data_IF_791596768867
#
_entry.id   IF_791596768867
#
_cell.length_a   1.000
_cell.length_b   1.000
_cell.length_c   1.000
_cell.angle_alpha   90.00
_cell.angle_beta   90.00
_cell.angle_gamma   90.00
#
_symmetry.space_group_name_H-M   'P 1'
#
loop_
_entity.id
_entity.type
_entity.pdbx_description
1 polymer ?
#
# COMPACT_ATOMS: atom_id res chain seq x y z
N UNK A 1 12.77 18.51 -5.80
CA UNK A 1 11.70 18.05 -6.40
C UNK A 1 11.00 18.85 -6.40
N UNK A 2 9.26 18.39 -7.13
CA UNK A 2 8.08 19.10 -7.13
C UNK A 2 6.89 18.35 -6.39
N UNK A 3 6.52 19.33 -5.85
CA UNK A 3 5.05 18.70 -5.00
C UNK A 3 3.85 18.29 -6.02
N UNK A 4 4.03 17.22 -6.35
CA UNK A 4 2.97 16.74 -7.88
C UNK A 4 1.48 16.99 -7.14
N UNK A 5 0.93 16.99 -6.26
CA UNK A 5 -0.20 16.72 -5.92
C UNK A 5 -0.37 18.17 -5.23
N UNK A 6 0.12 19.38 -5.05
CA UNK A 6 0.00 20.84 -5.02
C UNK A 6 0.47 21.29 -6.62
N UNK A 7 0.95 20.44 -7.42
CA UNK A 7 1.01 21.27 -8.86
C UNK A 7 -0.52 20.87 -9.28
N UNK A 8 -0.76 19.64 -9.22
CA UNK A 8 -1.94 19.25 -9.57
C UNK A 8 -3.12 20.59 -9.32
N UNK A 9 -3.11 20.55 -8.13
CA UNK A 9 -4.45 21.51 -7.56
C UNK A 9 -4.12 22.88 -8.29
N UNK A 10 -3.36 23.41 -8.17
CA UNK A 10 -2.76 25.18 -9.05
C UNK A 10 -2.97 24.87 -10.83
N UNK A 11 -2.81 23.77 -11.20
CA UNK A 11 -3.63 23.33 -12.77
C UNK A 11 -4.93 23.81 -12.56
N UNK A 12 -5.35 23.12 -11.78
CA UNK A 12 -7.11 22.55 -11.14
C UNK A 12 -7.53 24.36 -11.09
N UNK A 13 -6.87 25.18 -10.52
CA UNK A 13 -7.19 26.34 -10.57
C UNK A 13 -7.44 26.83 -11.41
N UNK A 14 -6.37 26.96 -12.29
CA UNK A 14 -6.36 27.37 -13.48
C UNK A 14 -4.46 28.03 -13.90
N UNK A 15 -3.69 27.64 -13.05
CA UNK A 15 -2.46 28.26 -12.96
C UNK A 15 -1.51 27.33 -13.89
N UNK A 16 -0.69 28.07 -14.43
CA UNK A 16 0.03 27.81 -15.76
C UNK A 16 1.56 27.24 -15.35
N UNK A 17 2.38 26.87 -16.21
CA UNK A 17 3.99 26.27 -16.07
C UNK A 17 4.45 27.74 -16.16
N UNK A 18 5.55 27.97 -15.32
CA UNK A 18 6.46 28.67 -15.41
C UNK A 18 5.86 30.22 -14.52
N UNK A 19 4.36 30.34 -14.31
CA UNK A 19 3.96 31.30 -13.91
C UNK A 19 3.67 31.32 -12.27
N UNK A 20 3.51 29.87 -12.00
CA UNK A 20 3.51 29.79 -10.32
C UNK A 20 4.49 29.37 -9.52
N UNK A 21 4.92 29.33 -8.29
CA UNK A 21 5.96 28.78 -7.55
C UNK A 21 5.84 27.11 -7.28
N UNK A 22 4.95 26.69 -7.66
CA UNK A 22 4.64 24.78 -7.49
C UNK A 22 4.79 24.62 -8.82
N UNK A 23 4.94 25.47 -10.12
CA UNK A 23 4.86 25.09 -11.54
C UNK A 23 6.02 25.57 -12.14
N UNK A 24 7.32 25.46 -11.66
CA UNK A 24 8.52 25.79 -12.18
C UNK A 24 8.65 25.26 -13.69
N UNK A 25 9.30 26.19 -14.72
CA UNK A 25 9.85 25.74 -16.28
C UNK A 25 10.45 24.28 -15.80
N UNK A 26 10.26 23.53 -16.53
CA UNK A 26 11.10 22.65 -17.20
C UNK A 26 12.77 22.90 -16.55
N UNK A 27 13.31 23.72 -16.86
CA UNK A 27 14.60 24.32 -17.03
C UNK A 27 14.75 24.67 -15.78
N UNK A 28 14.16 25.16 -14.45
CA UNK A 28 13.95 25.13 -13.28
C UNK A 28 13.85 23.86 -12.36
N UNK A 29 13.61 23.10 -13.03
CA UNK A 29 13.57 21.88 -12.05
C UNK A 29 14.78 20.99 -11.54
N UNK A 30 14.82 21.14 -10.18
CA UNK A 30 16.33 20.39 -9.80
C UNK A 30 15.73 18.87 -9.53
N UNK A 31 16.24 18.10 -10.14
CA UNK A 31 16.76 16.81 -9.45
C UNK A 31 17.51 16.71 -8.13
N UNK A 32 16.93 16.57 -6.70
CA UNK A 32 17.47 16.56 -5.31
C UNK A 32 17.79 15.12 -4.73
N UNK A 33 18.38 14.40 -5.07
CA UNK A 33 19.12 13.40 -4.90
C UNK A 33 18.69 12.01 -5.46
N UNK A 34 18.65 11.14 -4.84
CA UNK A 34 18.17 9.65 -5.60
C UNK A 34 17.09 9.02 -4.51
N UNK A 35 16.04 8.20 -5.32
CA UNK A 35 15.22 7.44 -4.63
C UNK A 35 15.63 5.88 -4.69
N UNK A 36 15.33 5.01 -4.31
CA UNK A 36 14.78 3.46 -4.33
C UNK A 36 13.83 3.18 -3.49
N UNK A 37 12.75 2.53 -4.32
CA UNK A 37 11.73 2.02 -3.41
C UNK A 37 11.60 0.34 -3.73
N UNK A 38 11.76 -0.17 -2.61
CA UNK A 38 11.38 -2.17 -2.48
C UNK A 38 10.05 -1.93 -2.02
N UNK A 39 9.46 -3.07 -2.74
CA UNK A 39 8.05 -3.81 -2.12
C UNK A 39 8.39 -5.43 -1.21
N UNK A 40 8.39 -4.90 0.03
CA UNK A 40 8.48 -5.96 0.85
C UNK A 40 7.15 -7.10 0.84
N UNK A 41 7.18 -8.63 0.38
CA UNK A 41 6.00 -8.98 0.33
C UNK A 41 6.28 -10.07 0.61
N UNK A 42 4.89 -11.26 1.44
CA UNK A 42 4.95 -12.34 1.45
C UNK A 42 5.14 -13.40 0.54
N UNK A 43 6.11 -13.47 -0.31
CA UNK A 43 6.23 -13.98 -1.35
C UNK A 43 7.71 -15.08 -1.48
N UNK A 44 7.66 -16.36 -1.61
CA UNK A 44 8.41 -17.19 -1.62
C UNK A 44 9.35 -17.12 -2.89
N UNK A 45 10.62 -16.54 -2.67
CA UNK A 45 11.70 -16.28 -4.27
C UNK A 45 12.03 -17.91 -4.88
N UNK A 46 12.18 -18.64 -3.56
CA UNK A 46 12.59 -20.09 -3.90
C UNK A 46 11.52 -20.81 -4.73
N UNK A 47 10.08 -20.23 -4.82
CA UNK A 47 8.95 -21.12 -5.49
C UNK A 47 8.09 -20.09 -6.40
N UNK A 48 8.93 -19.58 -7.15
CA UNK A 48 8.31 -18.60 -8.12
C UNK A 48 7.42 -17.62 -7.58
N UNK A 49 8.00 -17.07 -6.74
CA UNK A 49 7.20 -16.00 -6.05
C UNK A 49 5.80 -16.53 -5.46
N UNK A 50 5.76 -17.36 -5.36
CA UNK A 50 3.98 -18.04 -4.73
C UNK A 50 4.09 -17.26 -3.35
N UNK A 51 2.61 -16.48 -3.13
CA UNK A 51 2.15 -16.13 -1.84
C UNK A 51 2.46 -16.93 -0.74
N UNK A 52 3.06 -16.69 0.30
CA UNK A 52 3.19 -17.45 1.31
C UNK A 52 2.05 -16.58 2.87
N UNK A 53 1.47 -17.39 3.42
CA UNK A 53 0.62 -17.11 4.60
C UNK A 53 0.63 -17.48 5.49
N UNK A 54 0.44 -17.05 6.71
CA UNK A 54 0.04 -17.52 8.31
C UNK A 54 0.10 -16.32 9.39
N UNK A 55 0.59 -16.53 10.51
CA UNK A 55 1.03 -15.82 11.64
C UNK A 55 2.91 -14.96 11.39
N UNK A 56 2.60 -14.05 11.35
CA UNK A 56 3.97 -13.34 11.70
C UNK A 56 3.70 -13.39 12.96
N UNK A 57 5.36 -14.04 13.33
CA UNK A 57 5.72 -14.11 14.76
C UNK A 57 6.07 -13.19 15.57
N UNK A 58 7.50 -12.54 14.59
CA UNK A 58 8.03 -11.31 14.59
C UNK A 58 8.05 -10.47 13.56
N UNK A 59 7.90 -8.95 13.53
CA UNK A 59 7.94 -8.07 12.78
C UNK A 59 8.95 -7.08 12.81
N UNK A 60 10.15 -6.50 12.36
CA UNK A 60 10.70 -5.63 12.91
C UNK A 60 11.34 -4.71 11.10
N UNK A 61 11.01 -3.68 11.40
CA UNK A 61 11.38 -3.06 10.26
C UNK A 61 12.52 -2.06 10.28
N UNK A 62 13.03 -1.76 9.49
CA UNK A 62 14.42 -0.84 9.50
C UNK A 62 13.72 0.61 9.90
N UNK A 63 14.50 1.64 10.09
CA UNK A 63 14.37 3.00 10.54
C UNK A 63 15.55 3.85 10.17
N UNK A 64 15.60 5.48 10.19
CA UNK A 64 16.83 6.33 10.21
C UNK A 64 16.25 7.04 9.63
N UNK A 65 17.82 8.21 9.23
CA UNK A 65 17.39 9.20 8.07
C UNK A 65 17.63 8.53 6.79
N UNK A 66 16.43 8.84 5.80
CA UNK A 66 16.34 8.45 4.61
C UNK A 66 15.45 7.75 4.02
N UNK A 67 15.36 6.70 5.31
CA UNK A 67 14.35 5.75 5.22
C UNK A 67 12.78 6.48 5.49
N UNK A 68 12.47 6.01 4.33
CA UNK A 68 10.30 5.85 4.69
C UNK A 68 9.81 4.65 4.23
N UNK A 69 8.77 4.45 4.87
CA UNK A 69 8.43 3.03 5.12
C UNK A 69 6.69 3.42 5.10
N UNK A 70 5.97 2.95 4.11
CA UNK A 70 4.60 3.02 4.06
C UNK A 70 4.12 1.54 4.04
N UNK A 71 3.92 1.39 5.29
CA UNK A 71 3.62 -0.43 5.68
C UNK A 71 2.09 -0.19 5.93
N UNK A 72 1.50 -1.13 5.62
CA UNK A 72 0.52 -2.26 5.92
C UNK A 72 0.41 -2.38 7.44
N UNK A 73 -0.81 -3.27 7.75
CA UNK A 73 -1.49 -3.94 9.09
C UNK A 73 0.03 -4.58 9.60
N UNK A 74 0.97 -4.68 8.65
CA UNK A 74 2.17 -5.82 9.12
C UNK A 74 2.43 -5.82 10.89
N UNK A 75 2.26 -6.21 12.24
CA UNK A 75 2.73 -6.38 12.96
C UNK A 75 3.14 -7.94 13.46
N UNK A 76 4.14 -7.71 14.63
CA UNK A 76 4.08 -9.31 15.52
C UNK A 76 2.36 -9.64 15.84
N UNK A 77 2.24 -10.70 15.24
CA UNK A 77 0.80 -11.15 15.87
C UNK A 77 -0.54 -11.02 14.84
N UNK A 78 -0.01 -10.67 13.62
CA UNK A 78 -0.86 -10.44 12.68
C UNK A 78 -0.89 -11.76 11.57
N UNK A 79 -2.05 -11.91 11.16
CA UNK A 79 -2.12 -12.73 10.07
C UNK A 79 -2.26 -12.83 8.93
N UNK A 80 -1.74 -13.33 8.15
CA UNK A 80 -1.72 -12.86 6.79
C UNK A 80 -2.01 -13.88 6.19
N UNK A 81 -3.28 -13.90 5.31
CA UNK A 81 -4.34 -14.47 4.68
C UNK A 81 -4.01 -14.70 3.31
N UNK A 82 -4.91 -16.06 2.56
CA UNK A 82 -4.71 -16.05 0.54
C UNK A 82 -5.14 -15.40 0.47
N UNK A 83 -6.53 -14.51 1.35
CA UNK A 83 -7.04 -13.80 0.52
C UNK A 83 -7.30 -12.09 -0.02
N UNK A 84 -6.18 -11.83 0.19
CA UNK A 84 -5.44 -9.99 0.36
C UNK A 84 -4.16 -10.40 -0.03
N UNK A 85 -3.27 -9.12 -0.39
CA UNK A 85 -2.48 -8.67 -1.25
C UNK A 85 -1.23 -9.52 -0.47
N UNK A 86 -0.18 -9.68 -1.21
CA UNK A 86 0.88 -10.44 -0.29
C UNK A 86 1.69 -8.92 0.19
N UNK A 87 1.87 -7.57 -0.11
CA UNK A 87 2.51 -6.87 0.40
C UNK A 87 2.37 -6.42 1.72
N UNK A 88 3.47 -6.51 2.19
CA UNK A 88 3.81 -5.63 3.45
C UNK A 88 3.78 -4.59 4.08
N UNK A 89 5.11 -4.37 2.84
CA UNK A 89 5.88 -2.07 3.53
C UNK A 89 6.19 -2.18 2.09
N UNK A 90 5.90 -1.10 1.86
CA UNK A 90 7.15 -0.08 0.65
C UNK A 90 8.11 0.53 1.63
N UNK A 91 9.63 0.31 1.16
CA UNK A 91 10.64 0.73 1.76
C UNK A 91 11.12 1.80 0.73
N UNK A 92 10.98 2.84 0.69
CA UNK A 92 11.85 4.02 0.22
C UNK A 92 12.93 4.40 0.89
N UNK A 93 13.90 4.51 0.27
CA UNK A 93 15.49 5.12 0.63
C UNK A 93 15.47 6.55 -0.08
N UNK A 94 16.31 7.77 0.39
CA UNK A 94 16.95 8.44 -0.27
C UNK A 94 17.83 8.86 0.41
N UNK A 95 18.95 8.95 -1.03
CA UNK A 95 20.33 10.07 -0.55
C UNK A 95 21.06 10.93 -1.79
N UNK A 96 21.74 11.57 -1.45
CA UNK A 96 22.26 12.57 -2.42
C UNK A 96 22.73 11.83 -3.56
N UNK A 97 23.50 10.51 -3.33
CA UNK A 97 24.35 9.89 -4.36
C UNK A 97 23.68 8.50 -4.87
N UNK A 98 23.67 7.87 -5.88
CA UNK A 98 22.78 6.44 -6.42
C UNK A 98 23.45 5.73 -5.55
N UNK A 99 24.72 5.50 -4.99
CA UNK A 99 25.71 4.41 -4.05
C UNK A 99 24.93 4.84 -2.81
N UNK A 100 25.08 5.77 -2.31
CA UNK A 100 24.62 6.53 -0.80
C UNK A 100 22.91 5.93 -0.76
N UNK A 101 22.34 5.80 -1.89
CA UNK A 101 20.95 5.25 -1.83
C UNK A 101 21.27 3.37 -1.75
N UNK A 102 21.74 3.08 -2.90
CA UNK A 102 21.69 1.74 -2.90
C UNK A 102 22.13 1.33 -1.56
N UNK A 103 22.96 1.82 -0.81
CA UNK A 103 23.98 1.54 0.65
C UNK A 103 22.52 1.27 1.56
N UNK A 104 22.12 2.47 1.64
CA UNK A 104 21.12 2.56 2.68
C UNK A 104 19.79 1.48 2.40
N UNK A 105 19.84 1.29 1.02
CA UNK A 105 18.36 0.11 0.54
C UNK A 105 18.77 -1.18 1.18
N UNK A 106 20.49 -1.31 1.16
CA UNK A 106 21.06 -2.66 1.42
C UNK A 106 20.92 -2.75 2.85
N UNK A 107 21.36 -1.72 3.34
CA UNK A 107 21.20 -1.69 5.04
C UNK A 107 19.99 -1.65 5.58
N UNK A 108 18.75 -1.59 5.00
CA UNK A 108 17.26 -1.26 5.65
C UNK A 108 16.60 -2.57 5.11
N UNK A 109 17.02 -3.26 4.00
CA UNK A 109 16.44 -4.63 3.73
C UNK A 109 17.12 -5.49 5.05
N UNK A 110 18.21 -5.32 5.25
CA UNK A 110 18.93 -6.52 6.05
C UNK A 110 18.72 -6.24 7.85
N UNK A 111 18.04 -4.76 8.47
CA UNK A 111 17.35 -4.21 9.24
C UNK A 111 16.36 -5.16 9.71
N UNK A 112 15.43 -5.76 8.60
CA UNK A 112 14.26 -6.26 8.67
C UNK A 112 14.34 -7.82 9.18
N UNK A 113 13.78 -8.30 10.21
CA UNK A 113 12.93 -9.37 10.83
C UNK A 113 11.83 -9.67 10.70
N UNK A 114 11.69 -10.21 9.72
CA UNK A 114 10.27 -11.08 9.77
C UNK A 114 9.92 -12.53 9.47
N UNK A 115 9.19 -13.16 10.48
CA UNK A 115 9.50 -14.41 10.98
C UNK A 115 7.72 -14.93 10.83
N UNK A 116 7.86 -16.39 10.49
CA UNK A 116 6.34 -17.10 10.68
C UNK A 116 5.90 -16.89 9.34
N UNK A 117 6.53 -16.56 8.18
CA UNK A 117 6.04 -16.24 6.55
C UNK A 117 7.27 -15.93 6.00
N UNK A 118 7.34 -16.34 4.90
CA UNK A 118 8.46 -16.04 3.82
C UNK A 118 8.21 -14.80 2.88
N UNK A 119 9.22 -14.18 2.62
CA UNK A 119 8.95 -13.07 2.13
C UNK A 119 10.46 -12.82 1.23
N UNK A 120 10.07 -12.01 0.23
CA UNK A 120 10.81 -11.60 -1.12
C UNK A 120 12.19 -10.73 -0.21
N UNK A 121 12.49 -10.64 0.78
CA UNK A 121 13.67 -9.85 1.00
C UNK A 121 15.06 -10.06 0.29
N UNK A 122 15.43 -11.47 0.53
CA UNK A 122 16.66 -11.86 0.48
C UNK A 122 16.58 -11.70 -1.75
N UNK A 123 15.68 -11.87 -2.04
CA UNK A 123 15.68 -11.62 -3.51
C UNK A 123 16.05 -9.84 -3.64
N UNK A 124 15.72 -9.25 -3.10
CA UNK A 124 15.82 -8.26 -2.93
C UNK A 124 17.26 -7.42 -2.63
N UNK A 125 17.38 -8.33 -1.79
CA UNK A 125 18.98 -7.82 -1.30
C UNK A 125 19.75 -8.36 -2.42
N UNK A 126 19.39 -9.42 -3.32
CA UNK A 126 20.47 -9.92 -4.41
C UNK A 126 20.17 -8.76 -5.47
N UNK A 127 19.30 -8.34 -5.66
CA UNK A 127 18.46 -6.91 -6.92
C UNK A 127 19.78 -6.03 -6.45
N UNK A 128 19.53 -5.61 -5.36
CA UNK A 128 20.03 -4.17 -4.86
C UNK A 128 21.76 -4.00 -5.34
N UNK A 129 21.95 -5.75 -4.80
CA UNK A 129 23.72 -5.96 -4.72
C UNK A 129 24.65 -6.09 -5.91
N UNK A 130 23.46 -6.61 -7.45
CA UNK A 130 23.45 -6.77 -8.60
C UNK A 130 24.44 -5.50 -9.40
N UNK A 131 25.70 -5.67 -10.33
CA UNK A 131 26.21 -4.98 -10.74
C UNK A 131 25.85 -3.84 -11.73
N UNK A 132 24.95 -4.99 -12.66
CA UNK A 132 24.30 -4.40 -13.45
C UNK A 132 23.22 -3.14 -12.95
N UNK A 133 22.30 -3.75 -11.95
CA UNK A 133 21.44 -3.13 -11.46
C UNK A 133 22.48 -1.78 -10.62
N UNK A 134 23.32 -1.99 -9.64
CA UNK A 134 23.89 -0.49 -9.17
C UNK A 134 24.75 0.46 -10.61
N UNK A 135 25.21 -0.60 -11.36
CA UNK A 135 25.40 0.66 -12.81
C UNK A 135 24.51 1.57 -13.44
N UNK A 136 23.34 0.97 -13.67
CA UNK A 136 22.25 1.75 -14.20
C UNK A 136 22.00 0.83 -15.45
N UNK A 137 22.38 -0.13 -15.84
CA UNK A 137 22.51 -1.16 -16.75
C UNK A 137 21.27 -1.91 -17.11
N UNK A 138 20.22 -1.48 -16.46
CA UNK A 138 19.02 -2.45 -16.20
C UNK A 138 17.83 -1.72 -17.27
N UNK A 139 16.83 -2.57 -17.43
CA UNK A 139 15.61 -2.22 -18.38
C UNK A 139 14.33 -2.91 -17.63
N UNK A 140 12.90 -2.86 -18.14
CA UNK A 140 11.93 -3.27 -17.45
C UNK A 140 11.77 -4.79 -17.74
N UNK A 141 12.74 -5.81 -18.23
CA UNK A 141 12.69 -7.35 -18.42
C UNK A 141 14.25 -7.43 -17.52
N UNK A 142 14.78 -6.66 -16.96
CA UNK A 142 16.19 -7.02 -15.68
C UNK A 142 15.97 -8.21 -15.33
N UNK A 143 14.51 -8.05 -14.70
CA UNK A 143 14.40 -9.74 -13.48
C UNK A 143 13.83 -10.16 -13.98
N UNK A 144 13.09 -10.38 -15.19
CA UNK A 144 12.81 -11.81 -15.72
C UNK A 144 14.28 -11.78 -16.88
N UNK A 145 14.99 -11.42 -17.29
CA UNK A 145 16.30 -11.51 -18.17
C UNK A 145 17.63 -12.88 -17.01
N UNK A 146 17.75 -11.85 -15.97
CA UNK A 146 19.00 -12.12 -15.14
C UNK A 146 18.65 -13.36 -13.94
N UNK A 147 18.65 -14.21 -14.65
CA UNK A 147 18.81 -15.45 -13.47
C UNK A 147 19.78 -15.54 -12.31
N UNK A 148 20.69 -14.92 -12.64
CA UNK A 148 21.66 -14.67 -11.24
C UNK A 148 21.21 -14.03 -9.66
N UNK A 149 20.11 -12.88 -10.34
CA UNK A 149 19.06 -12.48 -9.05
C UNK A 149 18.69 -13.63 -7.99
N UNK A 150 18.67 -15.05 -8.79
CA UNK A 150 17.73 -16.15 -8.04
C UNK A 150 18.84 -17.06 -7.11
N UNK A 151 20.19 -16.83 -7.77
CA UNK A 151 21.30 -17.21 -7.15
C UNK A 151 21.43 -17.15 -5.22
N UNK A 152 20.60 -17.18 -4.65
CA UNK A 152 21.13 -16.46 -3.17
C UNK A 152 20.94 -18.20 -2.22
N UNK A 153 22.48 -17.84 -1.34
CA UNK A 153 22.15 -18.69 -0.08
C UNK A 153 20.81 -18.33 1.11
N UNK A 154 19.83 -19.04 0.87
CA UNK A 154 19.02 -19.11 2.08
C UNK A 154 19.72 -19.07 3.45
N UNK A 155 19.35 -17.82 3.64
CA UNK A 155 20.17 -17.59 5.62
C UNK A 155 19.76 -18.59 6.55
N UNK A 156 20.60 -19.41 7.33
CA UNK A 156 20.03 -20.50 8.06
C UNK A 156 19.52 -20.10 8.86
N UNK A 157 18.35 -20.13 9.33
CA UNK A 157 17.42 -19.59 10.55
C UNK A 157 17.09 -20.84 11.32
N UNK A 158 17.68 -21.43 12.44
CA UNK A 158 17.05 -21.81 13.28
C UNK A 158 15.59 -21.88 13.98
N UNK A 159 15.64 -20.55 14.05
CA UNK A 159 14.22 -20.30 14.68
C UNK A 159 13.39 -20.35 13.93
N UNK A 160 12.86 -20.60 12.33
CA UNK A 160 12.41 -20.90 11.20
C UNK A 160 12.16 -22.12 11.24
N UNK A 161 12.97 -23.21 11.73
CA UNK A 161 13.00 -24.57 11.75
C UNK A 161 11.85 -25.02 12.74
N UNK A 162 12.58 -24.41 14.09
CA UNK A 162 11.34 -24.56 15.58
C UNK A 162 10.20 -24.32 14.88
N UNK A 163 9.88 -23.00 14.81
CA UNK A 163 8.63 -22.49 14.18
C UNK A 163 7.96 -23.35 13.45
N UNK A 164 8.58 -23.34 12.29
CA UNK A 164 8.02 -24.41 11.02
C UNK A 164 7.78 -25.89 12.07
N UNK A 165 8.58 -26.32 12.76
CA UNK A 165 7.84 -27.74 13.47
C UNK A 165 6.81 -27.81 15.10
N UNK A 166 7.28 -26.69 15.32
CA UNK A 166 6.00 -26.18 16.15
C UNK A 166 4.79 -25.93 15.64
N UNK A 167 4.71 -25.13 14.44
CA UNK A 167 3.33 -24.86 13.66
C UNK A 167 3.21 -26.43 12.86
N UNK A 168 3.73 -26.95 12.55
CA UNK A 168 3.39 -28.61 11.78
C UNK A 168 2.77 -29.30 13.09
N UNK A 169 2.77 -29.40 14.21
CA UNK A 169 2.66 -30.00 15.42
C UNK A 169 1.30 -29.69 15.65
N UNK A 170 1.17 -28.04 15.87
CA UNK A 170 -0.25 -26.87 15.83
C UNK A 170 -1.17 -27.56 14.84
N UNK A 171 -0.72 -27.48 13.51
CA UNK A 171 -1.49 -27.33 12.42
C UNK A 171 -2.28 -28.87 11.96
N UNK A 172 -0.92 -29.83 12.32
CA UNK A 172 -1.04 -31.33 11.93
C UNK A 172 -2.39 -32.43 13.06
N UNK A 173 -1.90 -31.47 14.24
CA UNK A 173 -2.43 -31.91 15.15
C UNK A 173 -1.60 -32.50 16.38
N UNK A 174 -0.89 -32.24 17.22
CA UNK A 174 -0.80 -32.89 19.09
C UNK A 174 -2.20 -32.77 19.47
N UNK A 175 -2.08 -33.67 20.24
CA UNK A 175 -3.58 -34.37 20.88
C UNK A 175 -3.60 -33.53 21.81
N UNK A 176 -3.29 -32.96 22.34
CA UNK A 176 -3.23 -31.69 23.70
C UNK A 176 -4.06 -30.86 23.00
N UNK A 177 -4.37 -30.41 21.79
CA UNK A 177 -4.63 -28.79 21.16
C UNK A 177 -5.84 -28.96 20.41
N UNK A 178 -6.54 -30.23 20.01
CA UNK A 178 -7.86 -30.81 19.60
C UNK A 178 -8.79 -30.59 20.49
N UNK A 179 -9.39 -29.15 20.24
CA UNK A 179 -10.80 -28.56 20.39
C UNK A 179 -10.72 -27.40 21.34
N UNK A 180 -9.33 -26.40 21.17
CA UNK A 180 -9.48 -24.97 21.52
C UNK A 180 -10.05 -24.22 20.04
N UNK A 181 -11.37 -23.70 20.48
CA UNK A 181 -11.77 -23.13 19.71
C UNK A 181 -11.18 -21.58 19.45
N UNK A 182 -10.80 -21.10 18.63
CA UNK A 182 -9.93 -19.65 17.87
C UNK A 182 -11.01 -18.56 18.17
N UNK A 183 -11.41 -18.29 19.33
CA UNK A 183 -11.70 -16.72 19.27
C UNK A 183 -11.30 -15.91 19.58
N UNK A 184 -11.35 -15.54 18.01
CA UNK A 184 -11.35 -14.40 17.16
C UNK A 184 -12.30 -13.21 17.89
N UNK A 185 -11.66 -12.62 19.03
CA UNK A 185 -12.25 -11.55 19.48
C UNK A 185 -12.25 -10.51 17.82
N UNK A 186 -12.92 -9.96 16.84
CA UNK A 186 -13.13 -8.51 16.09
C UNK A 186 -12.98 -7.60 17.28
N UNK A 187 -12.23 -7.14 17.77
CA UNK A 187 -12.44 -5.59 17.61
C UNK A 187 -12.97 -4.53 17.17
N UNK A 188 -13.92 -4.05 17.80
CA UNK A 188 -14.43 -2.92 16.80
C UNK A 188 -13.51 -1.87 16.37
N UNK A 189 -13.53 -1.17 15.82
CA UNK A 189 -12.74 0.34 15.15
C UNK A 189 -13.07 1.11 15.81
N UNK A 190 -12.12 2.25 16.58
CA UNK A 190 -12.11 3.53 17.70
C UNK A 190 -12.88 4.54 16.71
N UNK A 191 -13.84 5.03 16.80
CA UNK A 191 -14.29 6.00 16.23
C UNK A 191 -14.12 6.89 16.88
N UNK A 192 -13.68 8.04 16.31
CA UNK A 192 -13.17 9.55 17.32
C UNK A 192 -14.76 10.34 17.66
N UNK A 193 -15.10 10.49 18.65
CA UNK A 193 -16.49 11.74 18.89
C UNK A 193 -15.78 13.06 17.99
N UNK A 194 -17.53 13.25 17.51
CA UNK A 194 -17.34 14.44 17.09
C UNK A 194 -18.44 15.55 16.86
N UNK A 195 -18.77 16.52 16.27
CA UNK A 195 -19.75 17.35 16.58
C UNK A 195 -20.44 17.31 14.67
N UNK A 196 -21.74 17.14 14.66
CA UNK A 196 -21.77 16.91 12.93
C UNK A 196 -21.87 18.62 12.72
N UNK A 197 -21.66 18.75 11.61
CA UNK A 197 -21.16 19.67 10.72
C UNK A 197 -22.79 20.06 9.67
N UNK A 198 -23.41 20.93 10.09
CA UNK A 198 -25.04 21.50 9.72
C UNK A 198 -24.86 22.07 8.69
N UNK A 199 -23.21 22.45 8.21
CA UNK A 199 -23.41 23.49 6.96
C UNK A 199 -23.01 23.15 5.81
N UNK A 200 -22.12 21.37 6.35
CA UNK A 200 -21.47 20.64 4.76
C UNK A 200 -22.88 20.65 3.49
N UNK A 201 -22.22 20.64 2.49
CA UNK A 201 -22.54 20.53 1.35
C UNK A 201 -22.82 19.25 1.05
N UNK A 202 -24.55 18.81 0.61
CA UNK A 202 -24.59 17.51 0.50
C UNK A 202 -25.16 17.04 -0.89
N UNK A 203 -23.81 17.26 -2.00
CA UNK A 203 -24.04 16.81 -3.38
C UNK A 203 -25.51 15.68 -3.80
N UNK A 204 -25.57 14.71 -3.33
CA UNK A 204 -26.47 13.96 -3.47
C UNK A 204 -27.88 14.35 -3.20
N UNK A 205 -27.80 15.30 -2.77
CA UNK A 205 -29.32 15.49 -2.58
C UNK A 205 -29.32 16.74 -3.62
N UNK A 206 -28.25 17.58 -3.70
CA UNK A 206 -28.31 18.60 -4.78
C UNK A 206 -28.64 17.78 -6.35
N UNK A 207 -28.04 16.98 -6.43
CA UNK A 207 -28.47 15.96 -7.37
C UNK A 207 -29.61 15.38 -7.78
N UNK A 208 -30.16 15.14 -6.44
CA UNK A 208 -31.62 14.10 -6.39
C UNK A 208 -32.80 15.30 -6.72
N UNK A 209 -32.19 16.39 -6.27
CA UNK A 209 -33.47 17.51 -6.64
C UNK A 209 -33.12 18.35 -7.81
N UNK A 210 -32.19 18.96 -8.37
CA UNK A 210 -31.47 19.20 -9.69
C UNK A 210 -31.93 18.50 -11.33
N UNK A 211 -31.86 17.07 -11.00
CA UNK A 211 -31.62 16.24 -12.05
C UNK A 211 -30.14 16.19 -12.60
N UNK A 212 -29.69 15.21 -13.14
CA UNK A 212 -28.54 14.98 -13.76
C UNK A 212 -27.86 16.22 -14.51
N UNK A 213 -28.34 16.82 -15.68
CA UNK A 213 -27.96 17.65 -16.30
C UNK A 213 -28.00 19.01 -15.80
N UNK A 214 -28.84 19.52 -14.85
CA UNK A 214 -28.72 20.95 -14.02
C UNK A 214 -28.00 20.28 -13.20
N UNK A 215 -27.43 19.58 -12.02
CA UNK A 215 -26.10 19.02 -11.52
C UNK A 215 -24.86 19.12 -11.91
N UNK A 216 -24.84 18.35 -13.11
CA UNK A 216 -23.57 18.70 -14.22
C UNK A 216 -23.30 20.53 -14.64
N UNK A 217 -24.24 21.10 -15.27
CA UNK A 217 -23.75 22.05 -14.94
C UNK A 217 -23.64 23.04 -13.88
N UNK A 218 -23.97 22.95 -12.74
CA UNK A 218 -23.72 23.93 -11.95
C UNK A 218 -22.54 23.32 -11.27
N UNK A 219 -22.22 22.49 -11.10
CA UNK A 219 -20.68 21.80 -11.15
C UNK A 219 -19.66 22.41 -12.17
N UNK A 220 -19.96 22.34 -13.66
CA UNK A 220 -19.17 23.14 -14.58
C UNK A 220 -18.94 25.06 -14.07
N UNK A 221 -19.70 25.30 -13.50
CA UNK A 221 -20.00 26.80 -12.87
C UNK A 221 -19.21 27.37 -12.20
N UNK A 222 -18.82 26.05 -11.04
CA UNK A 222 -17.74 26.50 -9.82
C UNK A 222 -16.83 27.03 -9.89
N UNK A 223 -16.10 27.95 -9.29
CA UNK A 223 -15.03 29.16 -9.74
C UNK A 223 -14.17 28.46 -8.55
N UNK A 224 -14.15 27.57 -8.14
CA UNK A 224 -13.02 26.32 -7.42
C UNK A 224 -12.73 25.32 -7.92
N UNK A 225 -12.02 24.72 -7.43
CA UNK A 225 -11.10 23.47 -7.59
C UNK A 225 -12.70 22.59 -6.40
N UNK A 226 -12.68 21.40 -7.43
CA UNK A 226 -13.18 20.23 -6.42
C UNK A 226 -12.55 19.07 -6.54
N UNK A 227 -12.25 19.22 -5.08
CA UNK A 227 -11.53 17.48 -4.87
C UNK A 227 -12.10 16.28 -4.40
N UNK A 228 -12.12 15.08 -4.96
CA UNK A 228 -12.47 13.92 -4.91
C UNK A 228 -10.64 13.09 -3.64
N UNK A 229 -11.23 12.77 -2.52
CA UNK A 229 -10.95 11.73 -1.87
C UNK A 229 -10.48 10.33 -2.37
N UNK A 230 -9.40 9.57 -2.51
CA UNK A 230 -9.36 8.65 -3.17
C UNK A 230 -8.86 7.69 -1.79
N UNK A 231 -9.00 8.06 -0.71
CA UNK A 231 -7.83 7.23 0.47
C UNK A 231 -9.01 6.07 0.70
N UNK A 232 -10.37 5.71 0.31
CA UNK A 232 -11.28 4.56 0.98
C UNK A 232 -10.87 3.62 -0.47
N UNK A 233 -9.94 3.90 -1.67
CA UNK A 233 -10.32 2.74 -2.47
C UNK A 233 -8.52 2.77 -2.87
N UNK A 234 -7.59 3.94 -2.94
CA UNK A 234 -6.31 3.90 -3.72
C UNK A 234 -5.45 3.52 -2.67
N UNK A 235 -5.42 4.26 -1.60
CA UNK A 235 -4.61 4.54 -0.55
C UNK A 235 -4.89 3.06 0.31
N UNK A 236 -6.21 2.46 0.60
CA UNK A 236 -6.48 1.40 1.28
C UNK A 236 -5.70 0.25 0.41
N UNK A 237 -6.02 0.26 -0.93
CA UNK A 237 -5.43 -0.54 -2.20
C UNK A 237 -3.55 -0.99 -1.80
N UNK A 238 -3.34 0.51 -2.15
CA UNK A 238 -1.63 0.55 -2.27
C UNK A 238 -0.42 0.79 -1.45
N UNK A 239 -1.49 0.84 -0.42
CA UNK A 239 -0.79 1.24 1.16
C UNK A 239 -1.11 -0.10 2.31
N UNK A 240 -2.43 -0.04 1.98
CA UNK A 240 -2.81 -1.23 3.69
C UNK A 240 -3.06 -2.41 2.84
N UNK A 241 -2.87 -2.67 1.31
CA UNK A 241 -2.54 -4.44 0.65
C UNK A 241 -4.18 -4.91 1.06
N UNK A 242 -5.00 -4.04 1.07
CA UNK A 242 -7.25 -4.18 0.83
C UNK A 242 -7.46 -4.79 2.30
N UNK A 243 -6.74 -4.80 3.13
CA UNK A 243 -6.69 -4.89 4.53
C UNK A 243 -7.68 -4.28 5.31
N UNK A 244 -8.62 -3.51 5.14
CA UNK A 244 -9.51 -2.86 5.46
C UNK A 244 -10.55 -3.59 5.71
N UNK A 245 -11.40 -3.77 6.46
CA UNK A 245 -12.61 -4.83 6.31
C UNK A 245 -14.18 -3.44 6.04
N UNK A 246 -14.59 -3.58 5.48
CA UNK A 246 -16.08 -3.04 4.77
C UNK A 246 -16.47 -2.33 6.37
N UNK A 247 -16.47 -3.13 7.62
CA UNK A 247 -16.70 -2.63 8.44
C UNK A 247 -16.57 -1.68 8.70
N UNK A 248 -15.03 -1.82 8.92
CA UNK A 248 -14.18 -0.43 9.59
C UNK A 248 -14.06 0.84 8.94
N UNK A 249 -14.23 0.85 7.50
CA UNK A 249 -15.11 2.06 6.32
C UNK A 249 -15.95 2.52 6.71
N UNK A 250 -17.36 1.72 7.22
CA UNK A 250 -18.69 1.96 7.41
C UNK A 250 -18.46 2.67 8.95
N UNK A 251 -17.47 2.45 9.85
CA UNK A 251 -18.12 3.01 10.85
C UNK A 251 -17.32 4.30 10.97
N UNK A 252 -16.22 4.72 10.35
CA UNK A 252 -15.23 6.07 10.29
C UNK A 252 -16.11 6.71 8.97
N UNK A 253 -16.55 6.48 8.66
CA UNK A 253 -17.11 7.14 7.34
C UNK A 253 -17.83 8.84 7.89
N UNK A 254 -18.78 8.37 8.64
CA UNK A 254 -19.54 9.67 9.08
C UNK A 254 -18.64 10.36 9.86
N UNK A 255 -18.07 9.99 10.80
CA UNK A 255 -16.86 10.80 11.40
C UNK A 255 -15.76 11.58 9.67
N UNK A 256 -15.19 11.21 8.97
CA UNK A 256 -14.66 11.57 7.99
C UNK A 256 -15.41 12.22 6.78
N UNK A 257 -16.90 12.10 6.56
CA UNK A 257 -17.63 12.93 6.01
C UNK A 257 -17.66 14.27 6.62
N UNK A 258 -18.06 14.50 8.03
CA UNK A 258 -18.02 15.21 8.57
C UNK A 258 -16.58 16.48 9.09
N UNK A 259 -15.58 15.51 8.95
CA UNK A 259 -14.51 16.61 9.09
C UNK A 259 -13.77 16.80 7.92
N UNK A 260 -14.22 16.21 6.60
CA UNK A 260 -13.94 16.99 4.98
C UNK A 260 -15.25 17.03 4.64
N UNK A 261 -15.85 17.93 5.38
CA UNK A 261 -17.50 18.37 4.19
C UNK A 261 -16.77 19.35 3.37
N UNK A 262 -15.81 19.85 3.09
CA UNK A 262 -15.16 20.37 1.44
C UNK A 262 -15.22 19.47 0.63
N UNK A 263 -15.28 18.61 0.62
CA UNK A 263 -14.85 17.47 -0.78
C UNK A 263 -16.21 17.09 -1.27
N UNK A 264 -15.72 17.08 -2.91
CA UNK A 264 -16.76 17.15 -3.62
C UNK A 264 -17.48 15.86 -3.36
N UNK A 265 -16.31 14.97 -3.56
CA UNK A 265 -16.44 13.14 -3.65
C UNK A 265 -15.60 12.20 -2.66
N UNK A 266 -15.82 10.65 -2.33
CA UNK A 266 -14.90 10.13 -1.85
C UNK A 266 -14.88 8.73 -2.76
N UNK A 267 -14.00 8.38 -3.09
CA UNK A 267 -13.57 7.36 -4.40
C UNK A 267 -13.79 6.59 -2.90
N UNK A 268 -14.87 5.05 -3.00
CA UNK A 268 -14.83 4.07 -2.16
C UNK A 268 -14.33 2.99 -3.33
N UNK A 269 -14.56 2.63 -4.49
CA UNK A 269 -14.72 2.08 -5.57
C UNK A 269 -14.02 2.07 -7.09
N UNK A 270 -13.21 1.54 -7.36
CA UNK A 270 -12.37 1.76 -8.80
C UNK A 270 -12.41 0.42 -9.87
N UNK A 271 -12.24 0.19 -10.62
CA UNK A 271 -12.09 -0.45 -11.88
C UNK A 271 -11.50 -1.62 -11.32
N UNK A 272 -10.27 -1.82 -10.66
CA UNK A 272 -9.42 -3.67 -10.09
C UNK A 272 -11.16 -4.16 -9.39
N UNK A 273 -10.82 -2.84 -8.89
CA UNK A 273 -12.63 -4.26 -7.58
C UNK A 273 -13.57 -4.58 -8.84
N UNK A 274 -13.91 -3.42 -9.17
CA UNK A 274 -15.14 -4.33 -10.28
C UNK A 274 -14.54 -5.67 -11.25
N UNK A 275 -13.41 -5.66 -11.81
CA UNK A 275 -12.84 -6.85 -12.18
C UNK A 275 -12.92 -8.24 -11.16
N UNK A 276 -11.92 -7.87 -10.31
CA UNK A 276 -11.43 -8.67 -9.06
C UNK A 276 -13.44 -9.09 -8.68
N UNK A 277 -14.43 -8.69 -8.05
CA UNK A 277 -15.72 -9.24 -7.75
C UNK A 277 -16.59 -9.29 -9.12
N UNK A 278 -16.60 -9.19 -9.94
CA UNK A 278 -17.47 -9.70 -11.37
C UNK A 278 -16.46 -10.62 -12.10
N UNK A 279 -15.22 -10.05 -12.13
CA UNK A 279 -14.67 -11.13 -13.38
C UNK A 279 -13.87 -12.33 -13.18
N UNK A 280 -13.11 -12.38 -11.84
CA UNK A 280 -12.53 -13.35 -11.26
C UNK A 280 -13.57 -14.06 -10.09
N UNK A 281 -15.04 -14.33 -10.53
CA UNK A 281 -15.61 -15.11 -9.73
C UNK A 281 -15.61 -15.48 -8.55
N UNK A 282 -15.87 -14.34 -7.72
CA UNK A 282 -15.75 -14.48 -6.62
C UNK A 282 -17.18 -13.76 -5.57
N UNK A 283 -17.69 -13.35 -6.53
CA UNK A 283 -19.21 -13.42 -6.75
C UNK A 283 -19.64 -13.02 -8.31
N UNK A 284 -21.25 -14.16 -7.99
CA UNK A 284 -22.36 -13.96 -9.18
C UNK A 284 -22.16 -12.46 -10.10
N UNK A 285 -22.13 -12.60 -11.37
CA UNK A 285 -22.48 -11.76 -11.77
C UNK A 285 -23.77 -11.19 -12.35
N UNK A 286 -24.41 -10.28 -12.02
CA UNK A 286 -25.89 -9.59 -11.84
C UNK A 286 -25.83 -9.60 -13.32
N UNK A 287 -25.31 -10.31 -14.44
CA UNK A 287 -25.59 -10.93 -15.98
C UNK A 287 -25.64 -12.29 -16.16
N UNK A 288 -25.65 -13.09 -15.19
CA UNK A 288 -25.83 -14.72 -15.06
C UNK A 288 -26.48 -14.44 -14.22
#
# INVERSE_FOLDING_TARGET
GIDIVKAQIRIAEGAKIGEDSALPNQENIKLDGYAIQCRVTTEDPLNNFMPDYGKIMTYRSASGFGVRLDGATAASGSIITPYYDSLLVKVTTWAQSTDDCIRRMDRALREFRIRGVKTNLVFLESLINNDDFQSGSYNTNFVDTNKDLYNFTPKKDRASKIISYLGDIIVNGHTDIKGRANDFNLTNPVVPSFKKNVNAVNYVEELKKSGPEKFSQSIKEKKYTLITDTTMRDAHQSLLATRMRTDDLVNIAEFYSNKLSDLFSIECWGGATFDTSCLLYTSPSPRD
#
